data_IF_953643202872
#
_entry.id   IF_953643202872
#
_cell.length_a   1.000
_cell.length_b   1.000
_cell.length_c   1.000
_cell.angle_alpha   90.00
_cell.angle_beta   90.00
_cell.angle_gamma   90.00
#
_symmetry.space_group_name_H-M   'P 1'
#
loop_
_entity.id
_entity.type
_entity.pdbx_description
1 polymer ?
#
# COMPACT_ATOMS: atom_id res chain seq x y z
N UNK A 1 8.71 14.32 -40.41
CA UNK A 1 9.08 12.62 -40.42
C UNK A 1 10.39 12.92 -39.94
N UNK A 2 10.93 12.18 -38.83
CA UNK A 2 12.02 11.94 -37.98
C UNK A 2 12.12 13.68 -36.59
N UNK A 3 11.16 13.22 -36.10
CA UNK A 3 11.32 14.00 -34.28
C UNK A 3 10.28 12.71 -33.62
N UNK A 4 10.83 11.79 -33.29
CA UNK A 4 10.67 11.03 -31.84
C UNK A 4 11.68 10.00 -31.41
N UNK A 5 12.84 10.13 -31.32
CA UNK A 5 13.63 8.60 -30.53
C UNK A 5 14.28 10.09 -29.12
N UNK A 6 14.05 10.18 -28.46
CA UNK A 6 14.52 10.82 -27.06
C UNK A 6 13.91 10.55 -25.83
N UNK A 7 13.79 9.41 -24.91
CA UNK A 7 12.98 9.03 -24.29
C UNK A 7 12.96 7.52 -23.81
N UNK A 8 14.36 7.06 -23.25
CA UNK A 8 14.41 6.26 -22.25
C UNK A 8 15.34 6.05 -21.31
N UNK A 9 16.68 6.80 -21.14
CA UNK A 9 18.06 7.25 -20.72
C UNK A 9 18.08 6.72 -18.83
N UNK A 10 16.91 6.64 -18.30
CA UNK A 10 17.18 6.19 -16.76
C UNK A 10 17.24 5.15 -16.30
N UNK A 11 16.68 4.01 -17.11
CA UNK A 11 16.94 2.67 -15.78
C UNK A 11 17.34 1.89 -16.39
N UNK A 12 19.19 2.42 -16.95
CA UNK A 12 19.95 0.94 -17.02
C UNK A 12 21.39 1.72 -16.76
N UNK A 13 21.65 2.04 -15.99
CA UNK A 13 22.98 2.75 -15.49
C UNK A 13 23.38 1.94 -14.30
N UNK A 14 22.33 0.98 -13.77
CA UNK A 14 23.50 -0.21 -13.18
C UNK A 14 23.42 -1.77 -13.88
N UNK A 15 23.31 -1.96 -15.13
CA UNK A 15 23.63 -2.51 -15.72
C UNK A 15 25.07 -2.80 -16.17
N UNK A 16 26.15 -1.46 -16.31
CA UNK A 16 27.64 -1.99 -16.60
C UNK A 16 28.31 -2.31 -15.09
N UNK A 17 28.14 -2.33 -14.40
CA UNK A 17 28.84 -2.66 -13.09
C UNK A 17 28.50 -3.99 -12.47
N UNK A 18 29.75 -4.92 -12.19
CA UNK A 18 29.05 -6.21 -11.76
C UNK A 18 28.79 -6.33 -10.01
N UNK A 19 27.90 -6.91 -9.63
CA UNK A 19 27.53 -7.16 -8.43
C UNK A 19 28.59 -7.76 -7.47
N UNK A 20 28.98 -6.83 -6.73
CA UNK A 20 29.83 -6.60 -5.55
C UNK A 20 30.07 -7.95 -4.86
N UNK A 21 31.43 -8.46 -4.70
CA UNK A 21 31.23 -10.03 -3.41
C UNK A 21 29.99 -9.50 -2.36
N UNK A 22 29.94 -10.83 -1.69
CA UNK A 22 28.59 -10.87 -0.33
C UNK A 22 27.49 -9.59 -0.74
N UNK A 23 26.84 -9.46 -1.63
CA UNK A 23 25.89 -8.96 -2.49
C UNK A 23 24.48 -10.46 -2.18
N UNK A 24 23.49 -9.85 -1.45
CA UNK A 24 22.75 -11.27 -1.44
C UNK A 24 21.66 -11.01 -3.01
N UNK A 25 21.50 -12.36 -3.73
CA UNK A 25 20.68 -12.20 -4.55
C UNK A 25 19.52 -13.63 -4.62
N UNK A 26 18.82 -13.00 -5.48
CA UNK A 26 18.06 -14.34 -6.04
C UNK A 26 17.88 -14.37 -7.39
N UNK A 27 17.59 -15.99 -7.61
CA UNK A 27 18.19 -16.17 -8.55
C UNK A 27 16.69 -17.28 -8.94
N UNK A 28 16.70 -17.67 -10.27
CA UNK A 28 15.80 -19.19 -11.04
C UNK A 28 16.00 -20.11 -10.08
N UNK A 29 17.45 -20.45 -9.38
CA UNK A 29 17.56 -21.14 -8.84
C UNK A 29 17.07 -21.21 -7.16
N UNK A 30 17.14 -19.55 -6.56
CA UNK A 30 16.59 -19.57 -4.99
C UNK A 30 17.75 -18.40 -5.16
N UNK A 31 17.26 -18.65 -3.58
CA UNK A 31 18.50 -17.50 -2.80
C UNK A 31 19.54 -17.56 -3.00
N UNK A 32 20.64 -16.84 -2.61
CA UNK A 32 22.34 -16.90 -2.82
C UNK A 32 22.89 -15.67 -2.30
N UNK A 33 24.08 -15.91 -1.97
CA UNK A 33 25.21 -14.83 -1.78
C UNK A 33 26.49 -14.54 -3.40
N UNK A 34 26.67 -13.97 -3.84
CA UNK A 34 27.57 -13.33 -5.07
C UNK A 34 28.94 -13.93 -3.92
N UNK A 35 29.64 -14.77 -4.54
CA UNK A 35 31.43 -15.03 -4.53
C UNK A 35 31.91 -14.04 -4.44
N UNK A 36 31.57 -14.40 -6.18
CA UNK A 36 32.99 -13.38 -7.25
C UNK A 36 32.08 -13.14 -8.38
N UNK A 37 32.22 -12.31 -9.55
CA UNK A 37 31.92 -12.54 -10.82
C UNK A 37 33.48 -12.24 -11.18
N UNK A 38 33.28 -13.42 -12.43
CA UNK A 38 34.13 -13.57 -13.62
C UNK A 38 33.97 -12.75 -14.95
N UNK A 39 34.49 -11.89 -15.11
CA UNK A 39 34.40 -11.03 -16.13
C UNK A 39 34.56 -11.42 -17.78
N UNK A 40 35.44 -12.40 -17.69
CA UNK A 40 35.67 -13.85 -18.92
C UNK A 40 34.83 -14.24 -19.54
N UNK A 41 34.14 -14.57 -18.76
CA UNK A 41 32.97 -15.33 -19.49
C UNK A 41 31.17 -14.88 -18.52
N UNK A 42 31.32 -13.49 -18.50
CA UNK A 42 29.96 -12.81 -17.52
C UNK A 42 29.34 -13.75 -16.41
N UNK A 43 30.12 -14.88 -15.91
CA UNK A 43 29.44 -15.58 -15.28
C UNK A 43 29.55 -14.83 -13.46
N UNK A 44 28.61 -15.42 -12.35
CA UNK A 44 28.42 -14.89 -11.22
C UNK A 44 28.53 -16.89 -10.68
N UNK A 45 29.56 -16.41 -9.62
CA UNK A 45 29.39 -17.33 -8.74
C UNK A 45 29.04 -17.43 -7.45
N UNK A 46 27.71 -18.19 -7.42
CA UNK A 46 26.72 -17.90 -5.98
C UNK A 46 26.89 -18.79 -4.98
N UNK A 47 26.80 -18.82 -3.79
CA UNK A 47 26.61 -19.67 -3.16
C UNK A 47 25.26 -19.75 -2.48
N UNK A 48 24.63 -20.94 -2.83
CA UNK A 48 22.83 -20.48 -2.67
C UNK A 48 22.92 -21.05 -1.09
N UNK A 49 21.68 -21.12 -0.57
CA UNK A 49 21.39 -20.88 0.90
C UNK A 49 21.28 -22.31 1.17
N UNK A 50 21.24 -23.35 -0.02
CA UNK A 50 20.90 -24.99 -0.01
C UNK A 50 22.94 -25.85 0.20
N UNK A 51 23.68 -24.39 0.64
CA UNK A 51 24.79 -25.15 0.20
C UNK A 51 25.84 -25.34 -0.93
N UNK A 52 24.96 -25.02 -1.98
CA UNK A 52 25.64 -25.39 -3.05
C UNK A 52 26.53 -24.30 -3.47
N UNK A 53 27.26 -24.12 -4.59
CA UNK A 53 27.96 -23.26 -5.36
C UNK A 53 27.46 -23.27 -7.07
N UNK A 54 26.84 -22.39 -7.18
CA UNK A 54 26.94 -22.12 -8.50
C UNK A 54 27.07 -21.38 -9.72
N UNK A 55 27.42 -21.49 -11.10
CA UNK A 55 27.91 -20.28 -11.98
C UNK A 55 26.48 -20.09 -12.72
N UNK A 56 26.69 -18.71 -12.65
CA UNK A 56 24.52 -17.85 -12.93
C UNK A 56 25.26 -16.84 -13.72
N UNK A 57 24.72 -17.06 -15.39
CA UNK A 57 24.78 -15.87 -16.15
C UNK A 57 24.08 -14.77 -15.36
N UNK A 58 24.40 -13.36 -15.84
CA UNK A 58 24.00 -11.93 -15.48
C UNK A 58 22.32 -12.38 -15.36
N UNK A 59 21.61 -12.80 -16.32
CA UNK A 59 20.25 -13.04 -16.63
C UNK A 59 19.44 -14.06 -15.75
N UNK A 60 20.33 -14.98 -15.17
CA UNK A 60 19.97 -15.40 -14.24
C UNK A 60 19.50 -14.96 -12.59
N UNK A 61 20.12 -13.80 -12.59
CA UNK A 61 19.85 -13.10 -11.25
C UNK A 61 18.90 -12.15 -11.54
N UNK A 62 17.66 -12.10 -10.68
CA UNK A 62 16.50 -11.72 -10.65
C UNK A 62 16.41 -10.41 -10.02
N UNK A 63 17.26 -10.20 -8.55
CA UNK A 63 17.13 -9.57 -7.91
C UNK A 63 18.49 -9.47 -7.07
N UNK A 64 19.00 -8.01 -6.63
CA UNK A 64 20.37 -8.06 -5.89
C UNK A 64 19.97 -7.36 -4.71
N UNK A 65 20.50 -7.52 -3.72
CA UNK A 65 20.77 -6.71 -2.25
C UNK A 65 22.12 -6.26 -1.83
N UNK A 66 22.46 -5.29 -2.00
CA UNK A 66 24.03 -5.05 -1.99
C UNK A 66 24.44 -4.76 -0.47
N UNK A 67 25.72 -5.67 -0.33
CA UNK A 67 25.92 -5.31 1.50
C UNK A 67 25.62 -4.34 2.14
N UNK A 68 25.08 -4.02 3.53
CA UNK A 68 24.92 -3.19 4.10
C UNK A 68 26.12 -1.78 3.98
N UNK A 69 25.75 -0.82 3.58
CA UNK A 69 26.83 0.16 3.95
C UNK A 69 27.44 0.53 4.97
N UNK A 70 28.69 0.67 5.34
CA UNK A 70 28.87 1.35 6.74
C UNK A 70 28.97 3.15 6.57
N UNK A 71 28.12 3.58 7.60
CA UNK A 71 27.79 4.92 7.99
C UNK A 71 28.81 5.65 9.16
N UNK A 72 29.43 6.39 9.38
CA UNK A 72 29.86 7.21 10.64
C UNK A 72 28.60 7.85 10.99
N UNK A 73 28.23 8.49 10.53
CA UNK A 73 26.63 9.22 11.17
C UNK A 73 26.31 7.82 11.71
N UNK A 74 25.61 7.30 11.41
CA UNK A 74 24.69 6.48 12.18
C UNK A 74 25.29 5.52 13.44
N UNK A 75 26.53 5.45 13.21
CA UNK A 75 27.72 5.31 14.75
C UNK A 75 27.23 6.18 15.67
N UNK A 76 27.38 7.55 14.84
CA UNK A 76 27.58 8.56 15.97
C UNK A 76 25.97 8.96 16.63
N UNK A 77 25.12 8.97 15.51
CA UNK A 77 23.34 9.00 16.01
C UNK A 77 23.54 7.79 17.03
N UNK A 78 23.88 6.07 17.06
CA UNK A 78 23.56 5.46 18.02
C UNK A 78 24.45 5.55 19.26
N UNK A 79 25.42 6.06 18.88
CA UNK A 79 26.29 6.60 20.31
C UNK A 79 25.59 7.35 21.34
N UNK A 80 25.31 8.29 20.99
CA UNK A 80 24.44 9.42 21.67
C UNK A 80 22.53 8.86 22.05
N UNK A 81 22.28 7.70 21.23
CA UNK A 81 20.72 7.33 21.71
C UNK A 81 20.78 5.90 22.27
N UNK A 82 20.25 6.82 23.74
CA UNK A 82 20.06 5.76 24.86
C UNK A 82 18.90 4.82 24.79
N UNK A 83 17.66 5.40 23.81
CA UNK A 83 16.74 4.46 24.17
C UNK A 83 16.52 3.49 23.50
N UNK A 84 15.79 2.32 23.85
CA UNK A 84 15.60 1.19 23.28
C UNK A 84 13.67 0.44 22.86
N UNK A 85 13.66 0.33 22.11
CA UNK A 85 12.31 -0.40 21.40
C UNK A 85 12.03 -1.45 22.89
N UNK A 86 10.95 -1.71 23.17
CA UNK A 86 10.44 -2.75 24.43
C UNK A 86 10.31 -4.29 23.74
N UNK A 87 10.99 -5.07 24.23
CA UNK A 87 10.57 -6.78 23.90
C UNK A 87 10.26 -6.76 22.53
N UNK A 88 9.47 -7.30 21.74
CA UNK A 88 9.37 -7.51 20.43
C UNK A 88 8.84 -6.09 19.63
N UNK A 89 8.87 -5.10 19.82
CA UNK A 89 8.59 -4.11 19.05
C UNK A 89 9.50 -3.25 18.06
N UNK A 90 8.59 -3.43 16.94
CA UNK A 90 9.41 -2.66 15.97
C UNK A 90 8.98 -1.48 14.95
N UNK A 91 9.88 -0.53 14.75
CA UNK A 91 9.92 0.59 14.37
C UNK A 91 9.92 0.50 12.45
N UNK A 92 8.96 1.20 11.50
CA UNK A 92 9.78 1.51 11.05
C UNK A 92 9.62 3.00 10.15
N UNK A 93 10.07 3.72 9.52
CA UNK A 93 9.91 5.08 8.26
C UNK A 93 9.51 4.81 7.60
N UNK A 94 8.91 5.63 6.63
CA UNK A 94 8.66 5.92 5.10
C UNK A 94 7.76 6.85 4.96
N UNK A 95 7.86 6.32 3.32
CA UNK A 95 7.27 8.09 2.57
C UNK A 95 5.69 7.74 2.83
N UNK A 96 4.72 9.17 2.32
CA UNK A 96 3.50 8.68 2.13
C UNK A 96 3.20 7.64 1.35
N UNK A 97 3.59 7.16 0.59
CA UNK A 97 3.53 5.64 -0.62
C UNK A 97 3.23 4.56 0.72
N UNK A 98 4.22 4.21 1.58
CA UNK A 98 4.18 3.34 2.84
C UNK A 98 2.96 3.42 3.43
N UNK A 99 2.54 4.29 4.00
CA UNK A 99 1.70 5.27 4.44
C UNK A 99 0.30 4.46 4.08
N UNK A 100 -0.02 4.92 2.56
CA UNK A 100 -0.97 4.95 1.49
C UNK A 100 -1.26 2.88 1.14
N UNK A 101 -0.14 2.08 1.46
CA UNK A 101 -0.36 0.94 0.94
C UNK A 101 -0.52 0.44 2.43
N UNK A 102 -0.41 0.67 3.48
CA UNK A 102 -0.47 -0.30 4.49
C UNK A 102 -2.09 0.32 4.96
N UNK A 103 -2.47 1.33 4.68
CA UNK A 103 -3.94 2.05 4.87
C UNK A 103 -4.53 1.00 3.82
N UNK A 104 -4.56 1.00 2.45
CA UNK A 104 -4.73 0.46 1.53
C UNK A 104 -5.32 -1.26 2.13
N UNK A 105 -4.07 -1.32 2.27
CA UNK A 105 -3.48 -3.23 2.87
C UNK A 105 -4.70 -3.67 3.71
N UNK A 106 -4.98 -2.67 4.84
CA UNK A 106 -6.10 -2.78 5.80
C UNK A 106 -7.66 -3.07 5.07
N UNK A 107 -7.66 -2.24 4.22
CA UNK A 107 -8.63 -2.25 3.54
C UNK A 107 -9.29 -3.62 3.05
N UNK A 108 -8.21 -3.34 2.29
CA UNK A 108 -8.55 -4.62 1.25
C UNK A 108 -8.64 -6.01 2.31
N UNK A 109 -7.56 -6.54 3.07
CA UNK A 109 -8.04 -7.25 4.46
C UNK A 109 -9.61 -7.42 4.90
N UNK A 110 -9.97 -6.29 5.43
CA UNK A 110 -11.48 -6.33 6.33
C UNK A 110 -12.48 -6.71 5.05
N UNK A 111 -12.47 -6.04 3.44
CA UNK A 111 -12.85 -6.56 2.33
C UNK A 111 -12.98 -8.10 1.81
N UNK A 112 -11.43 -8.47 2.33
CA UNK A 112 -11.75 -9.83 1.98
C UNK A 112 -12.52 -10.87 2.60
N UNK A 113 -12.49 -10.31 4.41
CA UNK A 113 -13.37 -11.08 5.52
C UNK A 113 -14.63 -10.39 5.24
N UNK A 114 -15.03 -9.66 4.69
CA UNK A 114 -16.65 -9.87 4.37
C UNK A 114 -16.94 -10.40 3.31
N UNK A 115 -15.97 -10.55 2.16
CA UNK A 115 -16.28 -11.07 1.39
C UNK A 115 -16.39 -12.76 1.83
N UNK A 116 -15.53 -13.72 2.77
CA UNK A 116 -15.49 -14.55 3.10
C UNK A 116 -16.79 -15.01 3.96
N UNK A 117 -17.02 -13.72 4.73
CA UNK A 117 -18.50 -14.04 5.46
C UNK A 117 -19.91 -14.33 4.67
N UNK A 118 -20.04 -13.59 3.69
CA UNK A 118 -20.87 -13.68 2.48
C UNK A 118 -20.64 -14.99 1.60
N UNK A 119 -19.42 -15.35 1.08
CA UNK A 119 -19.43 -16.28 0.70
C UNK A 119 -20.18 -17.61 1.54
N UNK A 120 -19.79 -17.79 2.47
CA UNK A 120 -20.54 -18.24 3.68
C UNK A 120 -21.86 -18.94 3.99
N UNK A 121 -22.42 -17.34 3.97
CA UNK A 121 -24.06 -17.08 4.38
C UNK A 121 -24.87 -17.39 2.90
N UNK A 122 -24.41 -16.94 1.93
CA UNK A 122 -25.63 -16.79 0.79
C UNK A 122 -25.14 -18.76 0.49
N UNK A 123 -23.81 -19.39 0.69
CA UNK A 123 -23.88 -20.74 0.33
C UNK A 123 -25.31 -21.60 0.68
N UNK A 124 -26.61 -21.06 1.42
CA UNK A 124 -27.91 -22.06 1.30
C UNK A 124 -28.81 -21.17 0.95
N UNK A 125 -28.70 -19.89 0.18
CA UNK A 125 -29.57 -19.11 -0.57
C UNK A 125 -29.79 -19.72 -1.92
N UNK A 126 -30.48 -20.24 -1.96
CA UNK A 126 -31.22 -20.57 -3.39
C UNK A 126 -32.11 -20.03 -4.71
N UNK A 127 -31.49 -18.92 -4.50
CA UNK A 127 -32.23 -17.95 -5.01
C UNK A 127 -30.53 -17.25 -5.75
N UNK A 128 -29.54 -17.51 -5.19
CA UNK A 128 -28.13 -16.84 -6.13
C UNK A 128 -27.89 -18.08 -6.61
N UNK A 129 -28.32 -18.88 -7.49
CA UNK A 129 -28.02 -20.06 -8.54
C UNK A 129 -26.82 -19.41 -9.41
N UNK A 130 -25.66 -19.30 -9.02
CA UNK A 130 -24.36 -18.77 -9.38
C UNK A 130 -24.30 -20.03 -10.13
N UNK A 131 -23.55 -20.40 -11.63
CA UNK A 131 -23.18 -21.26 -12.05
C UNK A 131 -22.11 -22.26 -11.12
N UNK A 132 -21.58 -22.14 -10.40
CA UNK A 132 -21.02 -22.50 -9.37
C UNK A 132 -21.87 -23.83 -8.63
N UNK A 133 -23.31 -23.32 -8.55
CA UNK A 133 -23.84 -24.73 -8.11
C UNK A 133 -24.62 -25.28 -9.16
N UNK A 134 -24.08 -25.88 -10.20
CA UNK A 134 -24.13 -26.52 -11.33
C UNK A 134 -22.59 -27.77 -11.10
N UNK A 135 -22.36 -27.30 -10.34
CA UNK A 135 -20.65 -27.83 -9.53
C UNK A 135 -20.36 -28.85 -8.77
N UNK A 136 -21.89 -28.30 -7.24
CA UNK A 136 -21.36 -28.66 -6.11
C UNK A 136 -22.91 -29.50 -5.86
N UNK A 137 -23.52 -30.65 -5.36
CA UNK A 137 -24.57 -31.37 -4.55
C UNK A 137 -25.18 -30.15 -3.71
N UNK A 138 -26.53 -30.61 -3.60
CA UNK A 138 -27.49 -29.38 -2.68
C UNK A 138 -26.98 -30.24 -1.63
N UNK A 139 -26.31 -29.02 -0.26
CA UNK A 139 -25.89 -29.53 1.15
C UNK A 139 -24.61 -29.84 1.40
N UNK A 140 -23.49 -30.18 -0.18
CA UNK A 140 -21.98 -29.35 -0.10
C UNK A 140 -21.57 -28.76 1.08
N UNK A 141 -20.84 -29.41 2.41
CA UNK A 141 -20.46 -28.57 3.44
C UNK A 141 -19.33 -28.07 2.71
N UNK A 142 -19.02 -27.66 1.44
CA UNK A 142 -17.73 -26.75 1.21
C UNK A 142 -17.83 -25.64 0.37
N UNK A 143 -19.35 -25.39 -0.35
CA UNK A 143 -20.46 -24.77 -1.16
C UNK A 143 -19.34 -23.05 -0.53
N UNK A 144 -19.21 -22.96 0.27
CA UNK A 144 -18.96 -21.75 1.00
C UNK A 144 -17.52 -21.61 0.65
N UNK A 145 -16.89 -22.49 0.65
CA UNK A 145 -15.51 -22.59 0.64
C UNK A 145 -15.00 -22.23 -1.18
N UNK A 146 -15.74 -23.16 -1.49
CA UNK A 146 -15.83 -23.13 -3.19
C UNK A 146 -15.98 -21.53 -3.65
N UNK A 147 -16.86 -21.22 -3.30
CA UNK A 147 -17.67 -19.57 -3.27
C UNK A 147 -16.51 -18.52 -3.65
N UNK A 148 -15.74 -18.80 -2.50
CA UNK A 148 -14.83 -17.79 -1.58
C UNK A 148 -13.67 -18.32 -2.92
N UNK A 149 -12.90 -19.19 -2.51
CA UNK A 149 -12.30 -19.75 -3.93
C UNK A 149 -12.15 -18.78 -5.18
N UNK A 150 -13.58 -19.04 -5.68
CA UNK A 150 -13.63 -18.41 -7.24
C UNK A 150 -13.54 -16.99 -7.09
N UNK A 151 -14.33 -16.72 -5.97
CA UNK A 151 -13.95 -15.26 -5.70
C UNK A 151 -12.30 -14.47 -5.53
N UNK A 152 -11.68 -15.64 -5.07
CA UNK A 152 -10.41 -15.08 -4.64
C UNK A 152 -9.59 -15.36 -6.35
N UNK A 153 -10.07 -16.06 -7.35
CA UNK A 153 -10.04 -16.02 -8.55
C UNK A 153 -10.05 -15.05 -9.23
N UNK A 154 -11.31 -14.12 -9.20
CA UNK A 154 -11.20 -13.31 -9.53
C UNK A 154 -10.22 -11.90 -9.13
N UNK A 155 -9.85 -11.91 -7.73
CA UNK A 155 -8.91 -11.24 -6.81
C UNK A 155 -7.70 -11.14 -7.66
N UNK A 156 -7.57 -12.62 -7.72
CA UNK A 156 -5.91 -12.72 -8.35
C UNK A 156 -5.68 -12.58 -10.24
N UNK A 157 -6.94 -12.17 -11.13
CA UNK A 157 -7.19 -11.67 -12.31
C UNK A 157 -6.78 -10.33 -11.72
N UNK A 158 -7.52 -9.49 -11.16
CA UNK A 158 -7.21 -7.82 -10.99
C UNK A 158 -5.69 -7.89 -10.40
N UNK A 159 -4.85 -8.92 -9.47
CA UNK A 159 -3.43 -8.85 -9.35
C UNK A 159 -2.64 -9.08 -10.61
N UNK A 160 -2.91 -9.84 -11.60
CA UNK A 160 -2.27 -10.23 -12.62
C UNK A 160 -2.28 -9.50 -13.53
N UNK A 161 -3.63 -9.05 -13.55
CA UNK A 161 -4.08 -8.05 -15.14
C UNK A 161 -3.27 -6.73 -14.84
N UNK A 162 -2.72 -6.51 -13.99
CA UNK A 162 -1.94 -5.11 -13.79
C UNK A 162 -2.76 -3.96 -13.81
N UNK A 163 -1.45 -2.58 -13.69
CA UNK A 163 -1.39 -1.38 -14.07
C UNK A 163 -1.48 -0.95 -15.00
N UNK A 164 -1.45 -1.28 -16.38
CA UNK A 164 -1.61 -1.27 -17.70
C UNK A 164 -2.79 -1.41 -18.42
N UNK A 165 -3.37 -0.22 -18.31
CA UNK A 165 -4.50 -0.33 -20.08
C UNK A 165 -4.29 -1.31 -20.91
N UNK A 166 -3.19 -1.40 -21.29
CA UNK A 166 -2.65 -2.04 -23.05
C UNK A 166 -2.42 -3.76 -22.78
N UNK A 167 -2.66 -4.69 -21.26
CA UNK A 167 -2.68 -5.81 -21.53
C UNK A 167 -4.21 -6.25 -22.10
N UNK A 168 -3.88 -7.34 -23.21
CA UNK A 168 -5.58 -7.57 -23.67
C UNK A 168 -6.20 -8.41 -22.60
N UNK A 169 -5.84 -8.78 -21.26
CA UNK A 169 -6.36 -9.20 -20.12
C UNK A 169 -7.22 -7.87 -19.25
N UNK A 170 -6.93 -6.96 -19.68
CA UNK A 170 -7.29 -5.49 -19.18
C UNK A 170 -8.71 -5.46 -19.31
N UNK A 171 -9.64 -6.73 -20.23
CA UNK A 171 -10.81 -6.49 -20.65
C UNK A 171 -11.80 -7.27 -19.24
N UNK A 172 -11.28 -8.01 -18.88
CA UNK A 172 -11.53 -8.45 -17.70
C UNK A 172 -11.61 -7.16 -16.00
N UNK A 173 -11.26 -6.27 -16.76
CA UNK A 173 -11.62 -5.09 -15.40
C UNK A 173 -12.36 -3.78 -15.70
N UNK A 174 -13.09 -4.22 -16.88
CA UNK A 174 -14.42 -3.13 -17.06
C UNK A 174 -15.25 -3.24 -15.65
N UNK A 175 -15.11 -2.55 -14.15
CA UNK A 175 -15.81 -2.25 -13.50
C UNK A 175 -16.97 -2.71 -13.46
N UNK A 176 -17.78 -2.51 -14.85
CA UNK A 176 -19.42 -3.30 -14.48
C UNK A 176 -19.16 -4.83 -14.36
N UNK A 177 -18.41 -5.52 -15.23
CA UNK A 177 -18.27 -7.19 -15.49
C UNK A 177 -17.76 -7.51 -14.72
N UNK A 178 -16.76 -6.86 -13.71
CA UNK A 178 -16.72 -7.46 -12.70
C UNK A 178 -17.18 -7.08 -11.53
N UNK A 179 -18.37 -6.35 -11.23
CA UNK A 179 -19.31 -5.76 -10.21
C UNK A 179 -20.39 -6.78 -10.22
N UNK A 180 -21.05 -6.91 -11.56
CA UNK A 180 -21.67 -8.13 -11.95
C UNK A 180 -21.19 -9.63 -11.87
N UNK A 181 -20.02 -10.19 -11.84
CA UNK A 181 -19.58 -10.99 -11.75
C UNK A 181 -19.40 -11.66 -10.03
N UNK A 182 -19.32 -10.48 -9.30
CA UNK A 182 -19.03 -10.57 -7.79
C UNK A 182 -20.38 -10.42 -6.96
N UNK A 183 -21.57 -10.06 -7.82
CA UNK A 183 -22.83 -9.93 -7.73
C UNK A 183 -24.04 -11.19 -8.08
N UNK A 184 -23.48 -11.61 -8.96
CA UNK A 184 -23.50 -13.11 -9.45
C UNK A 184 -22.93 -14.35 -8.18
N UNK A 185 -21.68 -13.90 -7.49
CA UNK A 185 -21.27 -14.93 -7.02
C UNK A 185 -21.48 -15.06 -5.17
N UNK A 186 -21.47 -13.75 -4.83
CA UNK A 186 -21.91 -13.12 -3.54
C UNK A 186 -23.62 -12.79 -3.10
N UNK A 187 -23.99 -12.72 -3.77
CA UNK A 187 -25.91 -11.48 -3.94
C UNK A 187 -25.37 -10.20 -3.65
N UNK A 188 -26.48 -9.93 -3.55
CA UNK A 188 -27.10 -8.39 -3.07
C UNK A 188 -25.68 -7.75 -2.24
N UNK A 189 -25.60 -8.19 -1.59
CA UNK A 189 -25.03 -7.99 -0.15
C UNK A 189 -23.49 -7.30 -0.69
N UNK A 190 -23.38 -7.85 -1.75
CA UNK A 190 -21.69 -7.24 -1.75
C UNK A 190 -21.36 -6.40 -2.45
N UNK A 191 -22.29 -5.01 -2.20
CA UNK A 191 -21.69 -3.94 -3.07
C UNK A 191 -20.33 -2.99 -2.12
N UNK A 192 -20.05 -3.65 -1.09
CA UNK A 192 -18.86 -3.39 -0.45
C UNK A 192 -17.47 -3.63 -1.41
N UNK A 193 -18.00 -4.89 -2.32
CA UNK A 193 -16.96 -5.46 -3.04
C UNK A 193 -16.92 -4.91 -4.31
N UNK A 194 -17.67 -4.30 -4.80
CA UNK A 194 -17.85 -3.65 -6.30
C UNK A 194 -16.82 -2.98 -6.42
N UNK A 195 -16.22 -1.97 -5.37
CA UNK A 195 -14.84 -0.83 -5.77
C UNK A 195 -13.67 -1.64 -5.00
N UNK A 196 -13.14 -3.51 -5.00
CA UNK A 196 -12.12 -4.18 -4.69
C UNK A 196 -11.39 -3.82 -6.18
N UNK A 197 -11.65 -3.59 -7.41
CA UNK A 197 -11.16 -3.62 -8.59
C UNK A 197 -10.07 -2.21 -8.07
N UNK A 198 -10.63 -1.03 -7.91
CA UNK A 198 -10.23 0.04 -7.66
C UNK A 198 -9.03 0.02 -6.67
N UNK A 199 -9.46 -0.78 -6.04
CA UNK A 199 -8.54 -0.73 -4.29
C UNK A 199 -7.18 -1.51 -4.41
N UNK A 200 -7.15 -2.72 -5.07
CA UNK A 200 -6.86 -3.41 -5.95
C UNK A 200 -5.41 -2.46 -6.69
N UNK A 201 -5.76 -1.68 -7.79
CA UNK A 201 -5.13 -0.90 -8.71
C UNK A 201 -4.20 -0.10 -8.24
N UNK A 202 -5.27 0.50 -6.56
CA UNK A 202 -4.42 1.69 -5.92
C UNK A 202 -3.32 1.25 -4.96
N UNK A 203 -3.19 -0.33 -4.46
CA UNK A 203 -2.88 -1.21 -3.67
C UNK A 203 -1.25 -1.13 -4.53
N UNK A 204 -1.43 -1.77 -6.04
CA UNK A 204 -0.16 -1.82 -6.92
C UNK A 204 0.55 -0.73 -7.38
N UNK A 205 -0.19 0.39 -7.47
CA UNK A 205 0.57 2.08 -7.87
C UNK A 205 1.06 2.28 -6.44
N UNK A 206 0.92 2.01 -5.22
CA UNK A 206 1.62 2.44 -3.98
C UNK A 206 2.63 1.54 -4.02
N UNK A 207 2.87 0.43 -4.45
CA UNK A 207 3.40 -0.87 -4.32
C UNK A 207 4.48 -0.47 -5.45
N UNK A 208 4.21 -0.02 -6.75
CA UNK A 208 5.42 0.29 -8.00
C UNK A 208 5.67 1.78 -7.26
N UNK A 209 5.35 2.63 -6.35
CA UNK A 209 5.95 4.04 -6.12
C UNK A 209 6.88 3.88 -5.24
N UNK A 210 6.92 3.01 -4.19
CA UNK A 210 7.57 2.73 -3.84
C UNK A 210 8.83 1.77 -3.71
N UNK A 211 8.82 1.00 -4.81
CA UNK A 211 9.47 0.38 -5.20
C UNK A 211 10.39 1.30 -6.60
N UNK A 212 9.94 2.38 -6.82
CA UNK A 212 10.65 3.65 -7.51
C UNK A 212 11.31 4.85 -6.69
N UNK A 213 10.51 4.79 -5.57
CA UNK A 213 11.07 5.81 -5.02
C UNK A 213 12.09 6.07 -3.95
N UNK A 214 13.53 6.67 -4.14
CA UNK A 214 14.64 6.60 -3.67
C UNK A 214 14.86 7.21 -2.21
N UNK A 215 13.78 8.00 -1.69
CA UNK A 215 13.58 8.13 -0.09
C UNK A 215 13.39 6.63 0.66
N UNK A 216 12.32 5.89 -0.20
CA UNK A 216 11.99 5.06 0.74
C UNK A 216 13.09 3.53 0.56
N UNK A 217 13.59 3.70 -0.96
CA UNK A 217 15.05 2.98 -0.87
C UNK A 217 16.28 3.06 0.31
N UNK A 218 16.68 4.58 0.40
CA UNK A 218 17.62 4.94 1.12
C UNK A 218 17.43 4.72 2.45
N UNK A 219 15.68 4.61 2.92
CA UNK A 219 14.98 4.27 4.48
C UNK A 219 15.04 3.19 4.63
N UNK A 220 15.16 2.10 3.40
CA UNK A 220 15.46 0.08 3.94
C UNK A 220 17.16 0.51 4.51
N UNK A 221 17.91 1.19 3.46
CA UNK A 221 18.85 1.40 3.13
C UNK A 221 19.47 1.43 5.11
N UNK A 222 18.48 2.22 5.58
CA UNK A 222 19.32 3.40 7.13
C UNK A 222 18.69 2.13 8.32
N UNK A 223 17.53 1.61 7.78
CA UNK A 223 16.91 0.28 8.71
C UNK A 223 18.02 -0.79 8.64
N UNK A 224 18.40 -0.92 7.61
CA UNK A 224 19.70 -2.40 7.72
C UNK A 224 20.65 -1.99 8.62
N UNK A 225 21.39 -0.65 7.95
CA UNK A 225 22.33 0.33 8.90
C UNK A 225 22.05 -0.38 10.81
N UNK A 226 21.26 0.31 11.16
CA UNK A 226 20.49 0.36 12.73
C UNK A 226 19.86 -1.35 13.31
N UNK A 227 19.84 -2.28 12.13
CA UNK A 227 19.80 -3.75 12.60
C UNK A 227 20.82 -4.62 12.61
N UNK A 228 21.70 -4.07 11.54
CA UNK A 228 23.27 -4.63 11.78
C UNK A 228 24.19 -4.21 12.75
N UNK A 229 23.90 -2.99 13.71
CA UNK A 229 24.63 -2.12 14.46
C UNK A 229 24.45 -2.99 16.07
N UNK A 230 23.04 -3.99 15.99
CA UNK A 230 22.81 -4.75 17.06
C UNK A 230 21.45 -4.13 17.61
N UNK A 231 21.54 -3.61 19.10
CA UNK A 231 20.11 -3.39 19.58
C UNK A 231 19.91 -1.86 18.78
N UNK A 232 18.54 -2.26 18.69
CA UNK A 232 17.70 -0.85 17.52
C UNK A 232 17.31 0.43 18.05
N UNK A 233 17.90 1.80 17.79
CA UNK A 233 18.11 2.97 18.33
C UNK A 233 17.47 3.31 18.12
N UNK A 234 16.08 3.63 18.41
CA UNK A 234 14.72 4.40 17.51
C UNK A 234 14.94 5.70 17.29
N UNK A 235 15.80 6.35 18.29
CA UNK A 235 16.01 8.19 18.37
C UNK A 235 16.69 8.34 17.47
N UNK A 236 18.06 7.35 17.57
CA UNK A 236 18.76 7.48 16.54
C UNK A 236 18.03 7.38 14.91
N UNK A 237 17.73 6.25 14.71
CA UNK A 237 16.93 5.98 13.48
C UNK A 237 15.82 7.09 13.04
N UNK A 238 15.03 7.61 13.81
CA UNK A 238 14.43 8.85 13.79
C UNK A 238 15.10 9.80 12.77
N UNK A 239 15.85 10.25 13.77
CA UNK A 239 16.78 11.44 13.16
C UNK A 239 17.65 11.09 11.74
N UNK A 240 18.49 9.68 11.94
CA UNK A 240 19.15 9.95 10.46
C UNK A 240 17.70 9.68 8.90
N UNK A 241 17.11 9.03 9.54
CA UNK A 241 15.69 9.12 8.50
C UNK A 241 15.63 10.30 7.98
N UNK A 242 15.24 11.64 9.12
CA UNK A 242 15.14 12.90 8.93
C UNK A 242 16.13 13.65 7.92
N UNK A 243 17.24 13.39 8.18
CA UNK A 243 18.17 14.15 6.76
C UNK A 243 17.90 13.27 5.78
N UNK A 244 17.56 11.88 5.03
CA UNK A 244 17.36 11.41 4.36
C UNK A 244 15.72 12.09 3.69
N UNK A 245 14.95 12.99 4.35
CA UNK A 245 13.34 12.60 4.08
C UNK A 245 13.07 13.68 2.70
N UNK A 246 15.01 14.88 2.28
CA UNK A 246 14.84 15.72 1.62
C UNK A 246 13.49 16.69 1.15
N UNK A 247 12.44 16.92 2.44
CA UNK A 247 11.50 17.89 2.13
C UNK A 247 10.33 17.06 2.03
N UNK A 248 10.19 15.54 2.04
CA UNK A 248 9.02 14.50 2.05
C UNK A 248 8.13 14.38 2.86
N UNK A 249 7.14 13.83 2.75
CA UNK A 249 5.90 13.73 4.05
C UNK A 249 6.54 12.56 4.73
N UNK A 250 7.14 12.56 5.91
CA UNK A 250 7.31 11.32 6.40
C UNK A 250 6.59 10.45 7.44
N UNK A 251 6.37 9.45 7.74
CA UNK A 251 5.91 8.55 8.84
C UNK A 251 6.16 7.37 9.41
N UNK A 252 6.21 7.50 10.88
CA UNK A 252 6.62 6.45 11.47
C UNK A 252 5.73 5.25 12.15
N UNK A 253 6.13 3.92 11.55
CA UNK A 253 4.95 2.89 12.03
C UNK A 253 5.74 2.10 13.16
N UNK A 254 4.88 2.06 14.29
CA UNK A 254 5.16 1.22 15.15
C UNK A 254 4.37 -0.03 15.46
N UNK A 255 4.90 -1.24 15.25
CA UNK A 255 4.47 -2.49 15.87
C UNK A 255 4.63 -2.62 17.26
N UNK A 256 3.34 -2.72 18.04
CA UNK A 256 3.41 -3.32 19.63
C UNK A 256 2.51 -4.24 19.48
N UNK A 257 3.36 -5.20 20.15
CA UNK A 257 2.75 -6.64 20.62
C UNK A 257 1.90 -6.13 22.37
N UNK A 258 0.14 -6.45 22.23
CA UNK A 258 -0.41 -6.52 23.74
C UNK A 258 0.31 -7.07 24.71
N UNK A 259 0.50 -6.92 25.96
CA UNK A 259 1.17 -7.87 26.95
C UNK A 259 -0.01 -8.94 26.91
N UNK A 260 0.48 -9.61 26.89
CA UNK A 260 -1.05 -10.77 28.01
C UNK A 260 -2.04 -11.14 26.98
N UNK A 261 -2.17 -10.47 25.69
CA UNK A 261 -2.68 -11.11 24.54
C UNK A 261 -2.39 -11.58 23.19
N UNK A 262 -3.16 -12.23 22.37
CA UNK A 262 -2.94 -12.56 20.75
C UNK A 262 -3.43 -11.44 20.21
N UNK A 263 -2.58 -10.17 20.09
CA UNK A 263 -2.82 -9.14 19.52
C UNK A 263 -1.43 -8.47 19.25
N UNK A 264 -1.64 -7.52 18.42
CA UNK A 264 -0.81 -6.51 18.11
C UNK A 264 -1.12 -5.21 17.59
N UNK A 265 -0.84 -4.12 17.75
CA UNK A 265 -0.92 -2.98 17.44
C UNK A 265 0.19 -2.23 16.60
N UNK A 266 -0.54 -1.89 15.27
CA UNK A 266 0.28 -0.39 14.37
C UNK A 266 -0.28 0.73 14.58
N UNK A 267 0.61 1.52 15.33
CA UNK A 267 0.79 3.00 15.90
C UNK A 267 1.21 3.33 14.71
N UNK A 268 0.66 4.75 13.92
CA UNK A 268 0.89 5.53 12.38
C UNK A 268 1.07 6.98 13.13
N UNK A 269 2.05 7.24 13.30
CA UNK A 269 2.52 8.47 13.50
C UNK A 269 2.96 9.67 12.38
N UNK A 270 2.82 10.95 12.00
CA UNK A 270 3.02 11.66 11.06
C UNK A 270 4.14 12.20 11.55
N UNK A 271 5.13 12.71 11.07
CA UNK A 271 6.30 12.99 11.37
C UNK A 271 6.67 14.12 10.53
N UNK A 272 5.77 14.76 9.43
CA UNK A 272 6.06 16.11 8.69
C UNK A 272 7.15 15.94 7.63
N UNK A 273 7.12 16.97 6.98
CA UNK A 273 8.75 17.06 6.03
C UNK A 273 10.10 17.47 7.35
N UNK A 274 11.18 16.52 7.70
CA UNK A 274 11.87 16.26 8.65
C UNK A 274 13.07 16.86 7.87
N UNK A 275 13.04 17.77 6.61
CA UNK A 275 14.23 18.06 6.86
C UNK A 275 14.32 19.47 7.24
N UNK A 276 15.78 19.94 7.92
CA UNK A 276 16.54 20.89 8.39
C UNK A 276 16.40 21.84 7.24
N UNK A 277 15.07 22.90 7.51
CA UNK A 277 15.25 24.45 7.04
C UNK A 277 16.44 25.01 8.23
N UNK A 278 17.93 24.77 7.36
CA UNK A 278 18.56 25.70 8.35
C UNK A 278 18.55 26.93 6.65
N UNK A 279 17.60 28.21 7.25
CA UNK A 279 17.30 29.69 7.44
C UNK A 279 15.92 29.74 7.87
N UNK A 280 16.02 29.79 9.20
CA UNK A 280 15.20 30.65 9.82
C UNK A 280 16.13 32.17 9.93
N UNK A 281 16.01 32.51 8.90
CA UNK A 281 16.46 33.61 8.81
C UNK A 281 15.17 34.88 9.55
N UNK A 282 15.43 35.11 10.84
CA UNK A 282 14.68 36.35 11.45
C UNK A 282 14.21 37.05 10.12
N UNK A 283 12.55 37.14 10.20
CA UNK A 283 11.22 37.87 9.88
C UNK A 283 10.70 38.18 11.01
N UNK A 284 10.26 39.29 11.84
CA UNK A 284 10.08 39.30 13.29
C UNK A 284 8.12 40.11 12.36
N UNK A 285 7.76 40.30 11.06
CA UNK A 285 6.23 40.85 10.62
C UNK A 285 5.04 40.03 10.72
N UNK A 286 5.36 39.22 10.77
CA UNK A 286 4.01 37.91 10.79
C UNK A 286 3.18 37.69 12.22
N UNK A 287 3.30 38.47 13.19
CA UNK A 287 2.86 38.58 14.40
C UNK A 287 1.67 39.34 14.33
N UNK A 288 1.46 40.30 13.78
CA UNK A 288 0.71 41.67 13.30
C UNK A 288 -0.97 41.18 12.80
N UNK A 289 -0.96 39.89 12.35
CA UNK A 289 -2.23 39.85 11.36
C UNK A 289 -3.33 39.22 12.08
N UNK A 290 -3.24 38.43 12.92
CA UNK A 290 -3.90 37.17 13.90
C UNK A 290 -4.39 38.01 15.07
N UNK A 291 -5.07 39.19 15.52
CA UNK A 291 -5.27 40.00 16.29
C UNK A 291 -6.73 41.05 16.02
N UNK A 292 -7.50 40.60 15.00
CA UNK A 292 -8.76 40.99 14.55
C UNK A 292 -9.48 39.95 14.03
N UNK A 293 -10.55 39.36 14.48
CA UNK A 293 -11.92 39.14 14.46
C UNK A 293 -12.57 38.14 15.11
N UNK A 294 -12.40 38.82 16.74
CA UNK A 294 -13.68 38.00 17.72
C UNK A 294 -15.28 38.03 17.35
N UNK A 295 -15.84 36.88 17.51
CA UNK A 295 -17.41 37.21 17.87
C UNK A 295 -17.96 37.15 16.52
N UNK A 296 -18.67 35.29 16.39
CA UNK A 296 -19.76 35.82 17.26
C UNK A 296 -20.14 33.75 16.76
N UNK A 297 -20.82 33.27 17.32
CA UNK A 297 -21.34 31.58 17.32
C UNK A 297 -23.11 32.13 17.73
N UNK A 298 -24.00 31.64 17.12
CA UNK A 298 -25.18 31.19 17.95
C UNK A 298 -25.49 29.62 17.29
N UNK A 299 -26.00 29.12 18.71
CA UNK A 299 -26.23 27.99 19.07
C UNK A 299 -28.19 27.96 18.40
N UNK A 300 -28.34 27.23 17.67
CA UNK A 300 -29.79 26.75 17.64
C UNK A 300 -30.21 25.96 19.24
N UNK A 301 -31.53 26.67 19.22
CA UNK A 301 -32.30 25.91 20.01
C UNK A 301 -33.65 26.30 20.25
N UNK A 302 -34.97 25.74 19.65
CA UNK A 302 -36.11 25.71 19.82
C UNK A 302 -36.79 26.88 20.40
N UNK A 303 -38.22 27.04 19.54
CA UNK A 303 -39.83 28.09 19.85
C UNK A 303 -40.51 28.07 18.90
N UNK A 304 -41.67 27.64 19.17
CA UNK A 304 -42.99 27.29 18.21
C UNK A 304 -43.57 28.78 18.61
N UNK A 305 -44.90 28.80 17.82
CA UNK A 305 -45.86 30.12 18.25
C UNK A 305 -45.51 31.11 17.54
N UNK A 306 -46.86 32.08 17.04
CA UNK A 306 -47.57 31.60 15.96
C UNK A 306 -48.86 32.76 15.46
N UNK A 307 -49.58 32.87 14.44
CA UNK A 307 -50.86 33.20 14.61
C UNK A 307 -50.78 34.28 13.08
N UNK A 308 -51.29 34.33 12.24
CA UNK A 308 -52.17 34.58 11.28
C UNK A 308 -51.98 35.87 10.74
N UNK A 309 -52.56 36.46 9.28
CA UNK A 309 -54.02 36.36 8.91
C UNK A 309 -53.60 36.30 6.95
N UNK A 310 -54.65 35.51 6.37
CA UNK A 310 -55.17 35.96 5.21
C UNK A 310 -54.61 35.98 3.42
N UNK A 311 -54.86 35.29 3.22
CA UNK A 311 -56.12 35.02 1.64
C UNK A 311 -55.67 34.07 0.58
N UNK A 312 -57.12 33.12 0.74
CA UNK A 312 -57.33 32.61 -0.55
C UNK A 312 -57.88 33.29 -1.78
N UNK A 313 -58.71 32.63 -3.16
CA UNK A 313 -58.75 31.31 -3.49
C UNK A 313 -58.34 31.27 -4.88
N UNK A 314 -58.06 29.49 -5.15
CA UNK A 314 -58.51 28.52 -6.49
C UNK A 314 -58.00 29.14 -7.89
N UNK A 315 -57.41 28.26 -8.55
CA UNK A 315 -57.99 27.24 -9.07
C UNK A 315 -57.39 26.46 -10.33
N UNK A 316 -57.27 25.02 -10.34
CA UNK A 316 -58.22 24.03 -11.15
C UNK A 316 -57.43 23.34 -12.19
N UNK A 317 -57.43 22.27 -11.89
CA UNK A 317 -57.27 20.81 -13.06
C UNK A 317 -56.74 21.18 -14.52
N UNK A 318 -56.07 20.41 -15.40
CA UNK A 318 -56.02 19.22 -15.72
C UNK A 318 -55.09 18.43 -16.49
N UNK A 319 -55.42 17.01 -16.28
CA UNK A 319 -54.38 15.99 -16.43
C UNK A 319 -54.84 15.04 -17.52
N UNK A 320 -54.30 14.45 -18.58
CA UNK A 320 -54.62 13.52 -19.28
C UNK A 320 -54.48 12.92 -20.80
N UNK A 321 -52.88 12.39 -21.10
CA UNK A 321 -53.66 11.10 -21.67
C UNK A 321 -53.93 11.02 -22.94
N UNK A 322 -52.97 11.12 -24.12
CA UNK A 322 -53.33 10.41 -25.22
C UNK A 322 -52.47 9.07 -25.60
N UNK A 323 -53.50 8.48 -26.52
CA UNK A 323 -53.38 7.57 -26.75
C UNK A 323 -53.65 6.44 -27.80
N UNK A 324 -53.91 6.56 -28.50
CA UNK A 324 -54.01 5.65 -30.32
C UNK A 324 -52.80 5.83 -31.45
#
# INVERSE_FOLDING_TARGET
DDAEMMGDSASFLLDQQPIPPGAKVSTIFGEGTVVRYRRIDKIYIIDLSMGTRTYLNSKAVLCTLLPVERSSLTRQLRSSDNEALKGSDRLVVGTQSLYLFLRLHQVLVNRLNVAKELAYKVSHDRTLRSHIEQLSSDGDPDAGRKRYDAYLGLVYALVEGGYSSSSQYANAAEGGKYEDRVRCLLGGGAYQLATMDKLVSHILKNLQNMANDETMIGMVEVYRRHVEGGTFRPSAFRQEAGYLSEGENMYAFQHCDVPGADKSVVHFEFLGCIAETDQEMDNPDIEGMIRKEGNSVPSMVDAEDGIDENVQPQSSKRQRRGGS
#
